data_IF_561759972430
#
_entry.id   IF_561759972430
#
_cell.length_a   1.000
_cell.length_b   1.000
_cell.length_c   1.000
_cell.angle_alpha   90.00
_cell.angle_beta   90.00
_cell.angle_gamma   90.00
#
_symmetry.space_group_name_H-M   'P 1'
#
loop_
_entity.id
_entity.type
_entity.pdbx_description
1 polymer ?
#
# COMPACT_ATOMS: atom_id res chain seq x y z
N UNK A 1 -17.15 -14.21 -13.96
CA UNK A 1 -17.57 -13.01 -13.00
C UNK A 1 -16.52 -11.92 -13.33
N UNK A 2 -16.96 -10.76 -14.16
CA UNK A 2 -15.84 -9.35 -14.19
C UNK A 2 -16.02 -8.78 -12.87
N UNK A 3 -15.64 -8.57 -12.05
CA UNK A 3 -16.25 -7.45 -10.84
C UNK A 3 -15.25 -6.25 -11.35
N UNK A 4 -16.85 -5.14 -12.02
CA UNK A 4 -16.42 -4.05 -12.23
C UNK A 4 -16.66 -3.29 -11.08
N UNK A 5 -15.59 -2.17 -10.53
CA UNK A 5 -15.46 -1.24 -9.14
C UNK A 5 -16.22 -0.16 -10.24
N UNK A 6 -17.26 0.39 -9.72
CA UNK A 6 -17.79 1.73 -9.59
C UNK A 6 -17.18 2.58 -8.84
N UNK A 7 -17.26 3.59 -9.03
CA UNK A 7 -17.11 4.96 -7.77
C UNK A 7 -18.28 5.95 -8.16
N UNK A 8 -19.06 6.34 -7.05
CA UNK A 8 -19.89 7.65 -7.22
C UNK A 8 -19.01 8.26 -7.36
N UNK A 9 -19.15 9.45 -8.01
CA UNK A 9 -18.39 10.83 -7.92
C UNK A 9 -18.97 12.02 -7.27
N UNK A 10 -18.60 12.76 -6.05
CA UNK A 10 -19.27 13.97 -5.44
C UNK A 10 -18.31 14.98 -6.15
N UNK A 11 -18.57 16.64 -6.55
CA UNK A 11 -17.87 17.13 -7.45
C UNK A 11 -17.09 17.91 -7.02
N UNK A 12 -16.57 17.70 -5.38
CA UNK A 12 -15.25 18.76 -5.20
C UNK A 12 -14.09 17.83 -4.53
N UNK A 13 -14.14 16.61 -4.97
CA UNK A 13 -13.20 15.89 -4.72
C UNK A 13 -12.41 15.32 -5.92
N UNK A 14 -10.95 15.92 -5.78
CA UNK A 14 -9.72 14.74 -6.07
C UNK A 14 -9.75 13.33 -6.12
N UNK A 15 -10.86 12.58 -6.62
CA UNK A 15 -10.49 11.08 -6.41
C UNK A 15 -9.45 10.26 -6.97
N UNK A 16 -7.96 10.17 -6.35
CA UNK A 16 -7.53 8.89 -7.57
C UNK A 16 -7.52 7.37 -6.98
N UNK A 17 -7.73 6.82 -8.49
CA UNK A 17 -8.02 5.34 -8.34
C UNK A 17 -6.63 4.57 -9.49
N UNK A 18 -5.95 3.91 -8.73
CA UNK A 18 -5.07 2.92 -9.04
C UNK A 18 -5.24 1.36 -9.02
N UNK A 19 -6.06 0.68 -9.88
CA UNK A 19 -5.80 -0.60 -9.93
C UNK A 19 -4.69 -1.46 -10.43
N UNK A 20 -4.71 -2.83 -9.77
CA UNK A 20 -3.58 -3.26 -10.28
C UNK A 20 -3.52 -4.56 -10.46
N UNK A 21 -3.48 -5.55 -11.18
CA UNK A 21 -3.96 -6.99 -10.52
C UNK A 21 -2.45 -7.85 -10.46
N UNK A 22 -2.60 -7.84 -9.17
CA UNK A 22 -0.90 -8.80 -8.57
C UNK A 22 -1.60 -10.14 -8.14
N UNK A 23 -0.42 -10.91 -8.33
CA UNK A 23 -0.56 -12.60 -7.99
C UNK A 23 -1.89 -13.20 -8.51
N UNK A 24 -2.32 -12.75 -10.09
CA UNK A 24 -3.46 -13.10 -11.20
C UNK A 24 -5.04 -13.46 -10.27
N UNK A 25 -5.04 -13.56 -8.76
CA UNK A 25 -6.30 -13.90 -8.02
C UNK A 25 -6.72 -12.13 -7.18
N UNK A 26 -5.44 -11.49 -7.10
CA UNK A 26 -5.76 -10.18 -6.30
C UNK A 26 -5.92 -8.79 -7.07
N UNK A 27 -6.52 -8.04 -6.75
CA UNK A 27 -6.37 -6.70 -7.07
C UNK A 27 -5.64 -5.51 -5.74
N UNK A 28 -4.99 -5.12 -6.34
CA UNK A 28 -4.35 -4.30 -5.56
C UNK A 28 -5.16 -2.48 -5.84
N UNK A 29 -6.17 -2.09 -5.01
CA UNK A 29 -6.73 -0.99 -4.97
C UNK A 29 -6.30 0.23 -4.07
N UNK A 30 -5.43 1.18 -4.65
CA UNK A 30 -4.92 2.16 -4.47
C UNK A 30 -6.04 3.27 -4.71
N UNK A 31 -6.90 3.41 -3.33
CA UNK A 31 -8.00 4.93 -3.43
C UNK A 31 -6.76 5.90 -2.81
N UNK A 32 -7.12 7.18 -3.11
CA UNK A 32 -6.72 8.32 -2.53
C UNK A 32 -7.91 9.61 -2.61
N UNK A 33 -7.96 10.09 -1.61
CA UNK A 33 -9.27 11.51 -1.75
C UNK A 33 -8.33 12.92 -1.12
N UNK A 34 -8.28 13.52 -2.00
CA UNK A 34 -7.47 14.89 -1.81
C UNK A 34 -8.37 16.13 -1.51
N UNK A 35 -8.40 17.05 -0.98
CA UNK A 35 -9.26 18.73 -0.69
C UNK A 35 -8.41 19.41 -0.15
N UNK A 36 -8.90 20.57 -0.36
CA UNK A 36 -8.20 21.73 0.74
C UNK A 36 -8.49 21.86 2.21
N UNK A 37 -8.76 20.66 2.77
CA UNK A 37 -9.29 20.76 4.65
C UNK A 37 -8.38 19.14 4.38
N UNK A 38 -8.27 18.11 3.95
CA UNK A 38 -7.75 16.80 3.87
C UNK A 38 -6.98 15.93 2.86
N UNK A 39 -6.00 15.05 3.57
CA UNK A 39 -5.88 14.05 2.43
C UNK A 39 -6.20 12.82 2.87
N UNK A 40 -6.66 11.76 2.09
CA UNK A 40 -6.52 10.87 2.82
C UNK A 40 -5.73 9.38 1.45
N UNK A 41 -5.30 8.38 2.08
CA UNK A 41 -5.50 7.59 1.07
C UNK A 41 -5.03 6.51 1.50
N UNK A 42 -5.60 5.28 1.01
CA UNK A 42 -6.09 3.56 1.74
C UNK A 42 -5.29 2.70 0.54
N UNK A 43 -4.64 1.60 0.60
CA UNK A 43 -4.10 0.65 -0.63
C UNK A 43 -5.11 -0.62 0.10
N UNK A 44 -5.54 -1.18 -0.73
CA UNK A 44 -7.17 -2.33 -0.11
C UNK A 44 -6.66 -3.86 -1.45
N UNK A 45 -6.02 -4.96 -0.79
CA UNK A 45 -6.07 -6.02 -1.45
C UNK A 45 -7.45 -6.84 -1.14
N UNK A 46 -7.92 -6.78 -2.73
CA UNK A 46 -9.20 -7.20 -2.79
C UNK A 46 -8.57 -8.82 -3.91
N UNK A 47 -9.69 -9.94 -2.66
CA UNK A 47 -9.02 -11.57 -3.22
C UNK A 47 -10.07 -11.98 -4.24
N UNK A 48 -10.28 -11.70 -5.67
CA UNK A 48 -11.35 -12.16 -6.30
C UNK A 48 -11.83 -13.01 -6.34
N UNK A 49 -11.31 -14.02 -5.98
CA UNK A 49 -12.69 -15.59 -5.54
C UNK A 49 -13.22 -15.10 -4.24
N UNK A 50 -12.88 -14.29 -3.34
CA UNK A 50 -13.94 -14.49 -2.34
C UNK A 50 -14.45 -13.23 -1.62
N UNK A 51 -14.28 -12.41 -2.41
CA UNK A 51 -14.64 -10.60 -2.49
C UNK A 51 -13.99 -10.17 -1.33
N UNK A 52 -13.42 -10.64 -0.35
CA UNK A 52 -12.91 -9.86 0.63
C UNK A 52 -12.20 -8.98 0.91
N UNK A 53 -12.17 -7.59 1.30
CA UNK A 53 -11.00 -6.63 0.72
C UNK A 53 -10.53 -6.88 2.16
N UNK A 54 -8.33 -6.24 1.94
CA UNK A 54 -7.98 -6.39 3.42
C UNK A 54 -7.05 -5.26 2.81
N UNK A 55 -6.93 -3.96 4.20
CA UNK A 55 -6.09 -3.09 4.14
C UNK A 55 -4.51 -3.44 4.17
N UNK A 56 -3.73 -2.83 3.56
CA UNK A 56 -2.19 -3.05 3.41
C UNK A 56 -1.95 -1.68 4.20
N UNK A 57 -2.48 -0.70 3.57
CA UNK A 57 -1.68 0.70 4.25
C UNK A 57 -3.11 1.45 3.66
N UNK A 58 -3.42 2.46 5.03
CA UNK A 58 -4.31 3.70 4.99
C UNK A 58 -3.65 4.71 6.12
N UNK A 59 -3.76 5.95 5.49
CA UNK A 59 -3.48 7.17 5.75
C UNK A 59 -4.26 8.21 5.94
N UNK A 60 -4.44 9.43 6.07
CA UNK A 60 -5.20 10.23 6.71
C UNK A 60 -4.59 11.63 7.30
N UNK A 61 -5.23 12.53 7.03
CA UNK A 61 -4.44 13.83 7.33
C UNK A 61 -5.18 15.13 7.31
N UNK A 62 -5.57 15.87 7.89
CA UNK A 62 -6.29 16.87 7.77
C UNK A 62 -5.81 18.20 7.95
N UNK A 63 -5.88 19.19 6.63
CA UNK A 63 -4.26 20.37 6.42
C UNK A 63 -5.78 21.32 6.80
N UNK A 64 -5.81 22.08 8.20
CA UNK A 64 -5.88 23.88 8.06
C UNK A 64 -5.05 24.80 7.63
N UNK A 65 -5.83 25.13 6.40
CA UNK A 65 -5.04 25.88 5.43
C UNK A 65 -4.17 25.91 4.37
N UNK A 66 -4.02 26.09 3.30
CA UNK A 66 -3.35 26.64 2.21
C UNK A 66 -2.72 24.80 1.14
N UNK A 67 -2.51 25.02 0.05
CA UNK A 67 -2.32 24.01 -0.52
C UNK A 67 -1.22 23.43 -0.92
N UNK A 68 -0.58 21.57 -0.04
CA UNK A 68 0.20 21.52 -0.70
C UNK A 68 -0.36 19.47 -0.68
N UNK A 69 -0.59 19.26 -2.49
CA UNK A 69 -1.06 17.92 -2.22
C UNK A 69 0.08 17.10 -1.02
N UNK A 70 -0.76 15.97 -0.95
CA UNK A 70 -0.19 14.77 0.16
C UNK A 70 -0.86 13.89 0.70
N UNK A 71 -1.03 12.79 -0.54
CA UNK A 71 -1.35 11.33 -0.16
C UNK A 71 -0.09 10.32 -0.27
N UNK A 72 -0.14 9.09 0.60
CA UNK A 72 0.74 7.77 0.40
C UNK A 72 0.43 7.09 -0.22
N UNK A 73 1.62 6.68 -1.19
CA UNK A 73 1.17 5.73 -1.98
C UNK A 73 2.73 4.37 -1.74
N UNK A 74 1.31 3.28 -2.02
CA UNK A 74 1.91 2.02 -1.94
C UNK A 74 3.16 1.79 -3.34
N UNK A 75 4.11 1.92 -3.36
CA UNK A 75 5.07 1.64 -4.04
C UNK A 75 5.00 0.46 -4.92
N UNK A 76 5.65 -0.91 -4.33
CA UNK A 76 5.74 -1.74 -4.44
C UNK A 76 4.68 -2.99 -3.78
N UNK A 77 4.30 -3.95 -4.12
CA UNK A 77 3.19 -4.82 -3.41
C UNK A 77 3.49 -6.05 -3.94
N UNK A 78 3.66 -6.79 -3.25
CA UNK A 78 3.64 -8.68 -3.42
C UNK A 78 3.04 -9.27 -2.73
N UNK A 79 2.21 -10.06 -3.73
CA UNK A 79 1.46 -11.05 -2.73
C UNK A 79 1.76 -12.19 -3.31
N UNK A 80 1.42 -13.57 -1.99
CA UNK A 80 1.51 -15.08 -2.51
C UNK A 80 0.07 -15.45 -2.97
N UNK A 81 0.01 -16.70 -3.84
CA UNK A 81 -1.06 -17.23 -3.59
C UNK A 81 -1.61 -18.03 -2.34
N UNK A 82 -1.49 -17.86 -1.39
CA UNK A 82 -1.98 -17.74 -0.03
C UNK A 82 -2.52 -17.00 0.39
N UNK A 83 -2.32 -15.64 0.24
CA UNK A 83 -3.05 -14.46 0.40
C UNK A 83 -2.56 -13.88 1.65
N UNK A 84 -0.69 -14.16 1.86
CA UNK A 84 -0.25 -12.75 2.46
C UNK A 84 -0.01 -11.93 1.55
N UNK A 85 0.96 -10.97 2.17
CA UNK A 85 1.43 -10.05 1.23
C UNK A 85 2.70 -9.17 1.76
N UNK A 86 3.56 -8.58 0.98
CA UNK A 86 4.51 -7.42 2.13
C UNK A 86 4.58 -6.34 0.59
N UNK A 87 4.19 -5.07 1.28
CA UNK A 87 4.61 -3.58 0.47
C UNK A 87 5.48 -2.83 1.26
N UNK A 88 5.75 -1.91 0.07
CA UNK A 88 6.94 -0.61 0.50
C UNK A 88 5.68 0.37 0.59
N UNK A 89 5.65 1.42 1.49
CA UNK A 89 4.71 2.00 1.54
C UNK A 89 5.38 3.32 2.05
N UNK A 90 5.53 4.31 0.99
CA UNK A 90 5.92 5.77 1.08
C UNK A 90 4.73 6.57 2.46
N UNK A 91 5.37 6.62 3.93
CA UNK A 91 4.49 7.90 4.26
C UNK A 91 4.92 9.33 4.32
N UNK A 92 3.96 9.75 3.85
CA UNK A 92 3.93 11.33 3.20
C UNK A 92 4.12 12.80 4.31
N UNK A 93 3.95 12.34 5.29
CA UNK A 93 4.07 13.40 6.33
C UNK A 93 5.96 13.32 6.54
N UNK A 94 6.28 11.91 7.02
CA UNK A 94 7.56 11.68 7.24
C UNK A 94 8.59 11.80 6.04
N UNK A 95 7.68 11.84 4.93
CA UNK A 95 8.57 10.52 3.61
C UNK A 95 9.49 9.23 3.94
N UNK A 96 9.46 8.81 4.55
CA UNK A 96 9.63 7.47 5.27
C UNK A 96 8.83 6.03 4.26
N UNK A 97 9.92 5.51 4.19
CA UNK A 97 9.23 4.05 3.69
C UNK A 97 9.40 3.09 4.84
N UNK A 98 8.05 2.59 4.97
CA UNK A 98 7.44 1.05 5.94
C UNK A 98 7.75 0.05 5.37
N UNK A 99 8.46 -0.80 5.54
CA UNK A 99 7.96 -2.11 4.77
C UNK A 99 7.13 -2.67 5.58
N UNK A 100 5.93 -3.36 5.29
CA UNK A 100 5.04 -3.97 6.16
C UNK A 100 4.42 -5.68 5.35
N UNK A 101 4.01 -6.01 6.09
CA UNK A 101 3.28 -7.76 5.71
C UNK A 101 2.27 -7.90 6.09
N UNK A 102 1.70 -8.43 5.42
CA UNK A 102 0.06 -8.78 5.86
C UNK A 102 0.16 -10.36 5.91
N UNK A 103 -0.75 -11.09 6.81
CA UNK A 103 -0.85 -12.27 7.11
C UNK A 103 -2.27 -12.61 6.17
N UNK A 104 -2.53 -14.23 6.25
CA UNK A 104 -3.13 -14.98 5.71
C UNK A 104 -4.79 -14.55 6.23
N UNK A 105 -4.74 -14.10 7.91
CA UNK A 105 -5.37 -13.98 8.42
C UNK A 105 -6.35 -12.53 8.41
N UNK A 106 -5.39 -11.23 8.02
CA UNK A 106 -5.47 -9.80 8.07
C UNK A 106 -4.50 -9.24 8.95
N UNK A 107 -3.77 -10.05 9.58
CA UNK A 107 -3.23 -9.34 10.84
C UNK A 107 -2.14 -8.35 10.01
N UNK A 108 -1.68 -6.68 10.53
CA UNK A 108 -0.82 -6.21 9.91
C UNK A 108 0.62 -6.24 10.51
N UNK A 109 1.59 -6.24 10.09
CA UNK A 109 2.93 -5.85 10.67
C UNK A 109 4.00 -5.31 10.38
N UNK A 110 4.44 -4.29 10.50
CA UNK A 110 5.53 -3.49 10.30
C UNK A 110 6.62 -4.12 10.56
N UNK A 111 7.51 -4.05 9.28
CA UNK A 111 8.98 -4.77 9.33
C UNK A 111 9.81 -3.83 9.82
N UNK A 112 10.06 -3.06 9.02
CA UNK A 112 11.19 -1.64 9.01
C UNK A 112 11.03 -0.52 8.39
N UNK A 113 11.44 0.46 8.46
CA UNK A 113 11.26 2.26 8.51
C UNK A 113 12.38 2.80 8.39
N UNK A 114 12.06 3.77 7.84
CA UNK A 114 13.27 4.54 7.27
C UNK A 114 13.27 5.57 6.04
N UNK A 115 14.44 6.66 5.73
CA UNK A 115 14.19 7.56 4.64
C UNK A 115 14.13 6.79 3.41
N UNK A 116 13.64 7.45 2.11
CA UNK A 116 13.97 6.52 1.06
C UNK A 116 15.47 6.72 0.32
N UNK A 117 16.15 7.46 0.93
CA UNK A 117 17.63 6.74 0.86
C UNK A 117 18.19 5.36 1.47
N UNK A 118 17.79 5.71 2.78
CA UNK A 118 18.01 3.95 3.60
C UNK A 118 17.34 2.68 2.91
N UNK A 119 15.51 3.00 2.68
CA UNK A 119 14.99 1.70 2.20
C UNK A 119 14.22 2.42 1.02
N UNK A 120 15.13 2.21 -0.48
CA UNK A 120 14.62 2.46 -1.68
C UNK A 120 12.94 1.94 -1.59
N UNK A 121 11.96 2.68 -2.08
CA UNK A 121 10.50 1.59 -2.24
C UNK A 121 10.16 0.77 -3.00
N UNK A 122 11.08 1.20 -4.40
CA UNK A 122 10.86 -0.09 -5.32
C UNK A 122 11.75 -1.67 -5.21
N UNK A 123 12.40 -1.47 -4.13
CA UNK A 123 13.79 -2.69 -3.81
C UNK A 123 13.24 -3.64 -3.45
N UNK A 124 11.84 -3.57 -2.71
CA UNK A 124 11.44 -4.92 -2.07
C UNK A 124 10.84 -6.20 -3.09
N UNK A 125 11.42 -7.27 -3.10
CA UNK A 125 11.18 -8.57 -3.69
C UNK A 125 11.23 -10.04 -2.71
N UNK A 126 10.38 -10.96 -3.27
CA UNK A 126 9.92 -12.07 -2.30
C UNK A 126 11.12 -13.27 -3.01
N UNK A 127 12.15 -13.60 -1.98
CA UNK A 127 12.68 -14.84 -2.54
C UNK A 127 12.56 -16.13 -1.50
N UNK A 128 12.52 -17.15 -2.07
CA UNK A 128 12.11 -18.31 -1.19
C UNK A 128 10.94 -17.97 -0.19
N UNK A 129 9.96 -17.40 -0.60
CA UNK A 129 8.80 -17.21 0.42
C UNK A 129 9.24 -16.14 2.04
N UNK A 130 10.12 -15.71 1.92
CA UNK A 130 10.77 -14.49 2.34
C UNK A 130 10.47 -12.93 1.89
N UNK A 131 10.40 -12.05 1.94
CA UNK A 131 10.19 -10.67 1.92
C UNK A 131 12.12 -10.20 2.20
N UNK A 132 12.40 -9.79 1.06
CA UNK A 132 13.73 -8.74 1.13
C UNK A 132 13.50 -7.71 0.47
N UNK A 133 14.88 -6.45 1.06
CA UNK A 133 14.74 -5.66 1.19
C UNK A 133 16.05 -5.53 1.33
N UNK A 134 16.75 -3.77 0.75
CA UNK A 134 17.79 -3.21 1.66
C UNK A 134 17.21 -2.19 2.55
N UNK A 135 18.59 -2.04 3.53
CA UNK A 135 18.00 -0.55 4.93
C UNK A 135 19.65 -0.22 4.60
N UNK A 136 19.87 1.16 4.13
CA UNK A 136 21.30 1.26 4.50
C UNK A 136 22.57 0.89 3.36
N UNK A 137 21.75 0.37 2.55
CA UNK A 137 22.52 -0.39 1.20
C UNK A 137 22.49 -2.17 1.98
N UNK A 138 22.42 -2.22 3.02
CA UNK A 138 22.28 -3.94 3.83
C UNK A 138 21.15 -4.66 3.66
N UNK A 139 21.32 -6.06 2.96
CA UNK A 139 20.53 -6.83 2.44
C UNK A 139 19.31 -7.26 4.09
N UNK A 140 18.49 -7.14 4.08
CA UNK A 140 17.38 -7.27 5.23
C UNK A 140 16.55 -8.55 4.69
N UNK A 141 15.72 -9.46 5.73
CA UNK A 141 15.08 -10.20 5.21
C UNK A 141 14.28 -10.45 6.35
N UNK A 142 12.55 -11.09 5.93
CA UNK A 142 11.63 -11.11 7.02
C UNK A 142 10.84 -12.87 6.11
N UNK A 143 10.17 -13.64 6.89
CA UNK A 143 9.48 -14.66 6.32
C UNK A 143 8.03 -13.43 6.38
N UNK A 144 6.78 -13.58 5.54
CA UNK A 144 5.86 -13.59 5.53
C UNK A 144 4.88 -14.13 6.73
N UNK A 145 4.11 -13.59 7.83
CA UNK A 145 3.29 -14.41 8.85
C UNK A 145 2.42 -15.28 8.24
#
# INVERSE_FOLDING_TARGET
MRLLASALIGSDYQERFQIRQVAGAFLALTTSVEDKYASSARTTLVNLRSGKPRTLAAFHEEAMAWPQPIGTQAVNVIVTPGGRAGASVTERASGNVRIVALGADGGLQQLDIGSPADIPPTELTLMSGRLSWLHAGQPRTSPLP
#
